data_IF_769908653528
#
_entry.id   IF_769908653528
#
_cell.length_a   1.000
_cell.length_b   1.000
_cell.length_c   1.000
_cell.angle_alpha   90.00
_cell.angle_beta   90.00
_cell.angle_gamma   90.00
#
_symmetry.space_group_name_H-M   'P 1'
#
loop_
_entity.id
_entity.type
_entity.pdbx_description
1 polymer ?
#
# COMPACT_ATOMS: atom_id res chain seq x y z
N UNK A 1 -3.11 -10.48 -13.95
CA UNK A 1 -1.59 -10.02 -13.75
C UNK A 1 -1.49 -9.16 -12.52
N UNK A 2 -1.08 -10.37 -11.71
CA UNK A 2 -1.00 -9.39 -10.67
C UNK A 2 0.08 -8.60 -11.11
N UNK A 3 0.59 -6.91 -10.22
CA UNK A 3 0.94 -6.04 -10.58
C UNK A 3 2.39 -5.90 -10.15
N UNK A 4 3.54 -6.65 -10.82
CA UNK A 4 4.57 -7.00 -10.27
C UNK A 4 5.19 -5.59 -9.49
N UNK A 5 4.68 -4.65 -8.87
CA UNK A 5 5.19 -3.51 -7.74
C UNK A 5 4.57 -3.82 -6.60
N UNK A 6 3.34 -4.45 -6.75
CA UNK A 6 2.05 -5.35 -5.49
C UNK A 6 3.30 -6.32 -4.80
N UNK A 7 3.43 -6.91 -5.45
CA UNK A 7 3.99 -8.27 -5.34
C UNK A 7 5.70 -7.83 -4.63
N UNK A 8 6.31 -6.62 -5.08
CA UNK A 8 7.35 -6.20 -4.40
C UNK A 8 7.17 -6.00 -2.92
N UNK A 9 6.24 -4.81 -3.01
CA UNK A 9 5.60 -4.96 -1.54
C UNK A 9 5.84 -5.28 -0.17
N UNK A 10 4.64 -6.41 -1.13
CA UNK A 10 4.68 -7.39 -0.21
C UNK A 10 5.52 -8.24 0.18
N UNK A 11 6.64 -8.40 -0.71
CA UNK A 11 7.73 -9.14 -0.62
C UNK A 11 8.79 -8.57 0.87
N UNK A 12 8.52 -7.13 0.54
CA UNK A 12 9.08 -6.15 1.68
C UNK A 12 9.06 -6.25 2.66
N UNK A 13 7.06 -6.70 3.26
CA UNK A 13 6.69 -6.98 4.67
C UNK A 13 7.17 -8.38 4.77
N UNK A 14 7.19 -9.28 3.89
CA UNK A 14 7.64 -10.93 4.73
C UNK A 14 8.73 -10.64 4.63
N UNK A 15 9.74 -10.06 4.07
CA UNK A 15 11.31 -10.36 4.35
C UNK A 15 11.32 -9.48 6.08
N UNK A 16 11.02 -8.51 5.74
CA UNK A 16 10.60 -7.78 7.30
C UNK A 16 10.27 -8.35 8.78
N UNK A 17 9.27 -9.03 8.57
CA UNK A 17 8.97 -10.21 9.18
C UNK A 17 9.56 -11.27 9.96
N UNK A 18 10.55 -11.78 8.65
CA UNK A 18 11.34 -13.33 8.80
C UNK A 18 12.32 -12.46 9.80
N UNK A 19 13.17 -10.83 9.58
CA UNK A 19 14.06 -10.37 10.28
C UNK A 19 13.56 -9.77 11.53
N UNK A 20 12.39 -9.81 11.74
CA UNK A 20 12.45 -8.57 13.14
C UNK A 20 12.49 -10.07 14.30
N UNK A 21 13.00 -8.92 15.14
CA UNK A 21 13.36 -9.16 16.60
C UNK A 21 12.99 -8.32 17.67
N UNK A 22 12.14 -8.97 18.89
CA UNK A 22 12.07 -7.64 19.94
C UNK A 22 13.08 -8.17 21.26
N UNK A 23 13.42 -6.75 21.82
CA UNK A 23 14.42 -6.66 22.41
C UNK A 23 13.36 -7.40 24.00
N UNK A 24 14.26 -8.03 24.44
CA UNK A 24 14.36 -8.63 25.90
C UNK A 24 14.44 -8.09 26.98
N UNK A 25 13.36 -8.10 27.58
CA UNK A 25 13.47 -7.57 29.37
C UNK A 25 14.89 -8.58 30.38
N UNK A 26 15.56 -7.99 30.92
CA UNK A 26 16.14 -8.23 31.83
C UNK A 26 15.59 -9.74 32.64
N UNK A 27 14.56 -9.81 33.15
CA UNK A 27 13.16 -10.92 33.61
C UNK A 27 11.98 -11.23 32.89
N UNK A 28 12.15 -12.12 31.83
CA UNK A 28 11.03 -12.58 31.30
C UNK A 28 10.23 -11.24 30.52
N UNK A 29 9.43 -11.78 29.71
CA UNK A 29 9.62 -10.90 28.55
C UNK A 29 9.55 -10.43 27.28
N UNK A 30 9.11 -9.50 26.79
CA UNK A 30 9.79 -8.40 25.46
C UNK A 30 9.64 -6.72 26.13
N UNK A 31 10.31 -5.68 25.78
CA UNK A 31 10.56 -4.49 25.81
C UNK A 31 9.22 -4.24 25.15
N UNK A 32 8.06 -3.54 25.82
CA UNK A 32 6.47 -2.88 25.17
C UNK A 32 7.11 -1.70 24.39
N UNK A 33 8.25 -1.19 24.45
CA UNK A 33 8.34 0.28 23.77
C UNK A 33 8.57 -0.59 22.16
N UNK A 34 10.01 -1.22 22.58
CA UNK A 34 10.15 -2.23 21.46
C UNK A 34 9.23 -2.75 20.43
N UNK A 35 8.15 -2.99 21.15
CA UNK A 35 7.02 -4.19 20.41
C UNK A 35 6.62 -3.11 19.86
N UNK A 36 6.15 -1.72 20.34
CA UNK A 36 5.34 -0.63 19.58
C UNK A 36 6.03 0.16 18.59
N UNK A 37 7.06 0.18 18.72
CA UNK A 37 8.56 0.73 17.49
C UNK A 37 8.54 -0.08 16.61
N UNK A 38 7.97 -1.37 16.87
CA UNK A 38 7.93 -2.64 15.57
C UNK A 38 6.78 -2.56 14.81
N UNK A 39 5.37 -2.25 15.46
CA UNK A 39 4.31 -2.61 14.89
C UNK A 39 4.12 -1.12 14.18
N UNK A 40 4.53 0.24 14.85
CA UNK A 40 4.56 1.51 13.84
C UNK A 40 5.68 1.13 12.98
N UNK A 41 6.81 0.59 12.45
CA UNK A 41 7.25 0.28 11.35
C UNK A 41 6.66 -0.72 10.69
N UNK A 42 6.04 -1.60 10.92
CA UNK A 42 5.26 -2.23 10.19
C UNK A 42 3.91 -1.89 9.15
N UNK A 43 3.52 -0.81 10.22
CA UNK A 43 2.16 -0.26 10.10
C UNK A 43 2.62 0.84 8.62
N UNK A 44 3.86 1.32 8.78
CA UNK A 44 4.42 2.37 7.32
C UNK A 44 4.85 1.52 6.47
N UNK A 45 4.94 0.37 6.39
CA UNK A 45 4.93 -0.71 5.13
C UNK A 45 3.74 -0.98 4.37
N UNK A 46 2.72 -1.48 5.56
CA UNK A 46 1.22 -1.67 4.76
C UNK A 46 1.32 -0.32 4.31
N UNK A 47 1.35 0.87 4.64
CA UNK A 47 0.61 2.14 4.26
C UNK A 47 1.63 2.73 3.28
N UNK A 48 2.76 2.58 3.09
CA UNK A 48 3.15 2.17 1.72
C UNK A 48 2.88 1.55 0.55
N UNK A 49 2.44 0.44 0.75
CA UNK A 49 1.56 -0.49 -0.02
C UNK A 49 0.72 0.18 -0.13
N UNK A 50 0.11 0.39 0.62
CA UNK A 50 -1.49 0.65 -0.08
C UNK A 50 -1.59 2.20 -0.40
N UNK A 51 -0.82 3.13 -0.06
CA UNK A 51 -0.73 4.52 -1.20
C UNK A 51 -0.35 4.56 -2.38
N UNK A 52 0.74 3.56 -3.03
CA UNK A 52 0.84 2.85 -4.28
C UNK A 52 -0.08 2.38 -5.12
N UNK A 53 -0.85 1.70 -4.48
CA UNK A 53 -2.12 0.31 -4.52
C UNK A 53 -3.63 1.66 -5.27
N UNK A 54 -3.16 3.00 -3.93
CA UNK A 54 -4.56 4.02 -4.32
C UNK A 54 -4.25 5.13 -5.36
N UNK A 55 -2.94 5.55 -5.48
CA UNK A 55 -2.53 6.31 -6.42
C UNK A 55 -2.62 5.59 -8.14
N UNK A 56 -3.06 4.28 -8.02
CA UNK A 56 -3.22 3.24 -9.36
C UNK A 56 -4.35 3.32 -9.46
N UNK A 57 -5.09 3.11 -8.33
CA UNK A 57 -6.76 3.00 -9.09
C UNK A 57 -6.97 4.42 -9.25
N UNK A 58 -6.63 5.65 -8.25
CA UNK A 58 -7.01 7.33 -9.01
C UNK A 58 -6.86 7.47 -10.17
N UNK A 59 -5.77 6.62 -10.59
CA UNK A 59 -5.31 7.14 -12.06
C UNK A 59 -6.01 5.84 -13.20
N UNK A 60 -6.57 5.25 -12.41
CA UNK A 60 -7.24 4.47 -13.39
C UNK A 60 -8.92 5.32 -13.63
N UNK A 61 -9.54 5.46 -12.39
CA UNK A 61 -10.63 6.57 -12.33
C UNK A 61 -10.48 7.58 -12.82
N UNK A 62 -9.59 8.31 -12.59
CA UNK A 62 -9.27 9.55 -14.04
C UNK A 62 -9.47 9.13 -15.40
N UNK A 63 -8.21 8.52 -15.99
CA UNK A 63 -8.86 8.26 -17.18
C UNK A 63 -9.98 7.86 -17.79
N UNK A 64 -10.71 6.37 -17.03
CA UNK A 64 -12.13 6.65 -17.25
C UNK A 64 -13.09 7.41 -17.29
N UNK A 65 -13.10 8.39 -15.99
CA UNK A 65 -13.99 9.82 -16.24
C UNK A 65 -13.89 10.30 -17.13
N UNK A 66 -12.51 10.69 -17.66
CA UNK A 66 -12.24 11.91 -18.87
C UNK A 66 -12.73 10.89 -20.12
N UNK A 67 -12.29 9.53 -20.64
CA UNK A 67 -13.01 9.11 -21.94
C UNK A 67 -14.46 9.24 -21.90
N UNK A 68 -15.33 8.64 -20.32
CA UNK A 68 -17.17 8.80 -20.08
C UNK A 68 -16.95 10.30 -21.31
N UNK A 69 -16.53 11.46 -20.38
CA UNK A 69 -16.89 12.67 -21.05
C UNK A 69 -16.88 13.05 -22.26
N UNK A 70 -15.45 12.54 -22.72
CA UNK A 70 -15.20 12.88 -24.34
C UNK A 70 -16.09 12.05 -24.99
N UNK A 71 -16.86 11.11 -24.37
CA UNK A 71 -18.10 10.17 -25.10
C UNK A 71 -19.09 11.31 -25.29
N UNK A 72 -19.45 11.78 -23.75
CA UNK A 72 -20.75 12.74 -24.55
C UNK A 72 -20.28 13.57 -24.76
N UNK A 73 -19.06 14.10 -24.66
CA UNK A 73 -19.18 15.72 -25.35
C UNK A 73 -19.75 15.19 -26.84
N UNK A 74 -18.78 14.51 -27.59
CA UNK A 74 -19.22 13.79 -28.94
C UNK A 74 -20.23 13.47 -29.23
N UNK A 75 -20.97 13.31 -28.96
CA UNK A 75 -22.80 12.28 -28.89
C UNK A 75 -23.30 14.04 -28.90
N UNK A 76 -23.06 15.19 -27.82
CA UNK A 76 -23.68 16.08 -27.87
C UNK A 76 -23.09 16.55 -29.01
N UNK A 77 -22.08 16.87 -29.78
CA UNK A 77 -21.80 17.55 -31.19
C UNK A 77 -22.40 17.06 -32.30
N UNK A 78 -22.77 15.85 -32.35
CA UNK A 78 -23.51 14.43 -33.28
C UNK A 78 -24.69 14.47 -33.08
N UNK A 79 -25.68 15.81 -32.24
CA UNK A 79 -27.21 15.62 -32.22
C UNK A 79 -27.65 16.81 -32.63
#
# INVERSE_FOLDING_TARGET
MKNKKEDEKLKEIEEWLEKVRFQKKFFGGVDEQDVWTKISELNKLYESALRDERVRYDTLLEHYRKTEIEKQDREEDLS
#
